data_IF_985695380963
#
_entry.id   IF_985695380963
#
_cell.length_a   1.000
_cell.length_b   1.000
_cell.length_c   1.000
_cell.angle_alpha   90.00
_cell.angle_beta   90.00
_cell.angle_gamma   90.00
#
_symmetry.space_group_name_H-M   'P 1'
#
loop_
_entity.id
_entity.type
_entity.pdbx_description
1 polymer ?
#
# COMPACT_ATOMS: atom_id res chain seq x y z
N UNK A 1 48.77 3.43 -48.50
CA UNK A 1 48.39 4.41 -46.87
C UNK A 1 48.58 3.80 -45.70
N UNK A 2 49.71 3.94 -45.61
CA UNK A 2 50.08 4.37 -44.25
C UNK A 2 49.19 3.57 -43.12
N UNK A 3 49.96 3.29 -42.04
CA UNK A 3 51.29 3.34 -41.30
C UNK A 3 51.76 2.51 -40.28
N UNK A 4 53.08 2.41 -39.70
CA UNK A 4 53.37 2.73 -38.46
C UNK A 4 52.96 1.72 -37.54
N UNK A 5 53.34 0.42 -36.73
CA UNK A 5 54.44 1.00 -35.78
C UNK A 5 54.36 1.42 -34.53
N UNK A 6 55.16 0.79 -33.06
CA UNK A 6 55.56 1.17 -31.86
C UNK A 6 54.77 1.30 -30.99
N UNK A 7 55.21 0.82 -29.69
CA UNK A 7 56.11 0.34 -28.73
C UNK A 7 55.88 -0.16 -27.76
N UNK A 8 57.17 -0.83 -26.89
CA UNK A 8 57.32 -1.14 -25.39
C UNK A 8 57.39 -0.21 -25.01
N UNK A 9 57.18 0.61 -23.82
CA UNK A 9 57.76 1.52 -22.68
C UNK A 9 57.68 1.12 -21.64
N UNK A 10 58.50 0.72 -20.38
CA UNK A 10 59.33 0.97 -19.23
C UNK A 10 59.33 1.91 -18.50
N UNK A 11 58.46 1.81 -17.21
CA UNK A 11 59.24 1.29 -15.95
C UNK A 11 59.76 2.51 -15.44
N UNK A 12 60.18 3.14 -14.32
CA UNK A 12 60.75 4.02 -13.65
C UNK A 12 59.49 5.09 -13.29
N UNK A 13 59.22 5.65 -12.18
CA UNK A 13 60.37 6.01 -10.90
C UNK A 13 59.70 6.45 -9.53
N UNK A 14 59.64 6.52 -8.57
CA UNK A 14 59.88 6.74 -7.24
C UNK A 14 59.09 7.68 -6.75
N UNK A 15 58.37 7.52 -5.43
CA UNK A 15 57.73 8.91 -4.88
C UNK A 15 57.31 8.09 -3.07
N UNK A 16 57.79 8.89 -1.96
CA UNK A 16 57.40 8.33 -0.96
C UNK A 16 56.67 9.53 -0.70
N UNK A 17 55.51 9.19 0.13
CA UNK A 17 54.77 10.05 0.82
C UNK A 17 53.91 9.87 2.22
N UNK A 18 54.69 10.03 3.16
CA UNK A 18 54.18 9.94 4.50
C UNK A 18 52.92 10.58 4.56
N UNK A 19 51.66 10.05 5.03
CA UNK A 19 50.18 10.87 5.16
C UNK A 19 49.92 10.23 6.63
N UNK A 20 50.08 10.50 7.78
CA UNK A 20 49.29 10.27 8.91
C UNK A 20 47.72 10.70 8.45
N UNK A 21 46.85 9.65 8.49
CA UNK A 21 45.23 10.38 8.40
C UNK A 21 44.66 8.91 9.84
N UNK A 22 44.17 9.81 11.11
CA UNK A 22 43.45 9.40 12.10
C UNK A 22 42.57 8.91 12.27
N UNK A 23 41.91 7.54 11.62
CA UNK A 23 41.08 7.60 11.39
C UNK A 23 40.46 6.57 12.73
N UNK A 24 39.88 8.05 13.73
CA UNK A 24 39.13 7.90 14.21
C UNK A 24 37.07 7.66 13.63
N UNK A 25 36.88 6.49 13.51
CA UNK A 25 35.06 7.10 13.51
C UNK A 25 34.81 6.33 14.59
N UNK A 26 33.62 7.42 15.33
CA UNK A 26 33.41 6.88 16.19
C UNK A 26 32.23 5.72 16.42
N UNK A 27 32.47 5.01 17.28
CA UNK A 27 31.18 3.78 17.08
C UNK A 27 29.69 4.72 16.79
N UNK A 28 28.95 3.70 15.81
CA UNK A 28 27.52 3.75 15.78
C UNK A 28 27.14 2.55 16.21
N UNK A 29 26.89 2.36 17.75
CA UNK A 29 26.69 1.49 18.92
C UNK A 29 24.88 1.95 18.72
N UNK A 30 24.20 2.14 17.69
CA UNK A 30 22.37 1.51 18.26
C UNK A 30 22.04 0.29 17.51
N UNK A 31 22.01 -0.38 18.15
CA UNK A 31 20.58 -1.21 18.45
C UNK A 31 19.79 -0.74 19.41
N UNK A 32 18.51 0.18 19.25
CA UNK A 32 17.68 0.16 19.76
C UNK A 32 16.55 -1.48 19.68
N UNK A 33 16.98 -2.36 19.96
CA UNK A 33 16.25 -3.45 20.12
C UNK A 33 15.42 -3.68 21.75
N UNK A 34 14.13 -2.90 21.04
CA UNK A 34 12.87 -3.12 22.05
C UNK A 34 12.77 -4.19 21.61
N UNK A 35 12.78 -5.62 22.26
CA UNK A 35 11.84 -6.42 22.47
C UNK A 35 11.91 -6.68 23.73
N UNK A 36 10.65 -6.81 23.80
CA UNK A 36 9.54 -7.19 25.22
C UNK A 36 8.64 -8.39 24.16
N UNK A 37 8.94 -9.45 23.82
CA UNK A 37 8.20 -9.83 23.55
C UNK A 37 7.19 -10.63 24.61
N UNK A 38 5.74 -10.25 24.07
CA UNK A 38 4.64 -10.96 24.80
C UNK A 38 3.86 -11.96 23.49
N UNK A 39 3.87 -13.51 23.79
CA UNK A 39 3.48 -14.32 22.93
C UNK A 39 2.18 -14.52 23.84
N UNK A 40 1.24 -13.21 23.53
CA UNK A 40 -0.36 -13.26 23.99
C UNK A 40 -0.82 -13.59 22.45
N UNK A 41 -2.52 -14.02 22.19
CA UNK A 41 -2.88 -14.07 20.99
C UNK A 41 -2.46 -12.97 20.27
N UNK A 42 -2.02 -13.09 19.28
CA UNK A 42 -1.39 -12.77 17.86
C UNK A 42 -2.70 -10.92 17.16
N UNK A 43 -2.24 -9.92 18.77
CA UNK A 43 -2.49 -9.12 18.64
C UNK A 43 -1.56 -7.55 17.73
N UNK A 44 -2.38 -7.42 16.45
CA UNK A 44 -1.89 -6.37 15.54
C UNK A 44 -1.30 -4.99 16.44
N UNK A 45 -0.08 -5.16 15.79
CA UNK A 45 0.67 -3.76 17.08
C UNK A 45 -0.52 -2.62 16.59
N UNK A 46 -0.49 -1.34 17.53
CA UNK A 46 -1.32 -0.40 16.98
C UNK A 46 -0.97 0.77 15.90
N UNK A 47 0.46 0.85 15.40
CA UNK A 47 0.73 1.92 14.16
C UNK A 47 0.42 0.56 13.21
N UNK A 48 0.40 -0.45 12.92
CA UNK A 48 0.25 -1.26 11.91
C UNK A 48 -2.05 -1.07 11.62
N UNK A 49 -2.23 -1.13 12.52
CA UNK A 49 -4.08 -1.16 12.82
C UNK A 49 -4.10 0.37 11.99
N UNK A 50 -3.44 1.32 12.87
CA UNK A 50 -3.80 2.76 12.40
C UNK A 50 -3.07 3.33 10.78
N UNK A 51 -2.16 2.25 10.84
CA UNK A 51 -1.49 2.30 9.04
C UNK A 51 -2.66 1.80 7.80
N UNK A 52 -3.09 0.77 8.65
CA UNK A 52 -4.44 0.12 7.76
C UNK A 52 -5.59 0.98 7.68
N UNK A 53 -5.93 1.23 8.86
CA UNK A 53 -7.02 2.40 8.95
C UNK A 53 -7.24 3.80 8.30
N UNK A 54 -5.66 3.98 7.87
CA UNK A 54 -5.61 5.62 6.90
C UNK A 54 -5.90 5.41 5.57
N UNK A 55 -6.03 4.67 5.27
CA UNK A 55 -7.27 4.29 3.90
C UNK A 55 -8.49 4.06 3.64
N UNK A 56 -9.25 5.06 3.27
CA UNK A 56 -10.53 5.59 3.14
C UNK A 56 -11.30 3.71 2.36
N UNK A 57 -10.35 3.68 1.16
CA UNK A 57 -10.68 1.79 0.92
C UNK A 57 -10.20 1.16 1.88
N UNK A 58 -9.81 1.11 2.33
CA UNK A 58 -9.38 -0.17 3.28
C UNK A 58 -10.47 -0.10 4.37
N UNK A 59 -10.95 0.95 4.89
CA UNK A 59 -12.28 1.39 5.78
C UNK A 59 -13.50 0.71 5.50
N UNK A 60 -13.56 1.19 4.03
CA UNK A 60 -15.16 1.17 3.69
C UNK A 60 -15.16 -0.63 2.92
N UNK A 61 -13.99 -1.57 2.46
CA UNK A 61 -14.29 -2.74 2.34
C UNK A 61 -14.30 -3.58 3.81
N UNK A 62 -13.61 -3.08 5.18
CA UNK A 62 -13.87 -3.74 6.38
C UNK A 62 -15.90 -3.36 7.15
N UNK A 63 -15.68 -2.41 6.67
CA UNK A 63 -17.09 -2.11 7.15
C UNK A 63 -18.57 -2.78 6.17
N UNK A 64 -17.83 -3.09 4.95
CA UNK A 64 -19.05 -3.43 4.28
C UNK A 64 -19.07 -5.00 4.51
N UNK A 65 -17.33 -5.81 4.90
CA UNK A 65 -17.36 -7.23 5.05
C UNK A 65 -18.07 -7.11 6.71
N UNK A 66 -18.48 -6.27 7.64
CA UNK A 66 -18.84 -6.57 8.98
C UNK A 66 -20.39 -6.37 8.63
N UNK A 67 -20.91 -5.72 7.74
CA UNK A 67 -22.32 -5.16 7.32
C UNK A 67 -22.86 -6.46 6.95
N UNK A 68 -21.70 -7.34 6.24
CA UNK A 68 -22.18 -8.12 5.38
C UNK A 68 -21.84 -9.76 6.05
N UNK A 69 -21.99 -10.17 6.97
CA UNK A 69 -21.84 -11.49 7.67
C UNK A 69 -20.55 -11.73 7.51
N UNK A 70 -19.43 -10.74 7.21
CA UNK A 70 -18.18 -11.02 6.80
C UNK A 70 -17.35 -11.95 5.78
N UNK A 71 -18.37 -12.09 4.38
CA UNK A 71 -18.02 -12.69 3.54
C UNK A 71 -18.42 -11.98 1.92
N UNK A 72 -17.76 -11.74 1.26
CA UNK A 72 -18.69 -10.87 -0.51
C UNK A 72 -17.15 -11.25 -1.54
N UNK A 73 -17.76 -10.91 -2.53
CA UNK A 73 -17.00 -10.82 -3.78
C UNK A 73 -16.08 -9.42 -3.62
N UNK A 74 -15.07 -9.33 -4.23
CA UNK A 74 -14.45 -8.35 -4.90
C UNK A 74 -15.25 -7.20 -5.80
N UNK A 75 -16.35 -8.20 -6.55
CA UNK A 75 -17.22 -7.14 -7.66
C UNK A 75 -17.72 -6.46 -6.71
N UNK A 76 -18.57 -7.24 -5.39
CA UNK A 76 -19.27 -6.25 -4.32
C UNK A 76 -18.72 -5.29 -3.85
N UNK A 77 -17.45 -5.45 -3.04
CA UNK A 77 -17.26 -4.57 -2.36
C UNK A 77 -16.64 -3.38 -3.21
N UNK A 78 -15.94 -3.87 -4.39
CA UNK A 78 -15.64 -2.68 -5.35
C UNK A 78 -17.20 -1.66 -5.54
N UNK A 79 -18.19 -2.25 -6.03
CA UNK A 79 -19.87 -1.44 -6.33
C UNK A 79 -19.65 -0.36 -4.85
N UNK A 80 -19.68 -1.27 -3.70
CA UNK A 80 -19.91 -0.05 -2.67
C UNK A 80 -19.20 1.09 -2.51
N UNK A 81 -17.41 0.54 -2.56
CA UNK A 81 -16.45 1.10 -2.42
C UNK A 81 -16.77 2.52 -3.67
N UNK A 82 -16.98 1.78 -4.64
CA UNK A 82 -16.97 2.93 -5.72
C UNK A 82 -18.23 3.84 -5.87
N UNK A 83 -19.25 3.46 -5.06
CA UNK A 83 -20.44 4.32 -4.70
C UNK A 83 -20.10 5.77 -4.02
N UNK A 84 -19.37 4.84 -2.73
CA UNK A 84 -19.09 5.60 -1.24
C UNK A 84 -18.50 7.04 -1.60
N UNK A 85 -17.45 6.04 -2.69
CA UNK A 85 -16.14 7.16 -3.08
C UNK A 85 -17.10 8.24 -4.15
N UNK A 86 -17.81 8.64 -4.76
CA UNK A 86 -18.77 9.00 -5.37
C UNK A 86 -19.85 9.55 -4.77
N UNK A 87 -19.94 9.49 -3.84
CA UNK A 87 -21.53 10.02 -3.29
C UNK A 87 -22.50 9.96 -3.53
N UNK A 88 -22.97 8.83 -5.06
CA UNK A 88 -24.13 8.36 -5.33
C UNK A 88 -24.50 6.89 -5.13
N UNK A 89 -25.43 6.58 -5.46
CA UNK A 89 -26.37 5.03 -4.77
C UNK A 89 -25.78 4.01 -6.38
N UNK A 90 -25.31 2.85 -5.83
CA UNK A 90 -24.39 1.47 -6.57
C UNK A 90 -25.24 1.52 -7.86
N UNK A 91 -26.53 1.94 -8.10
CA UNK A 91 -27.18 1.65 -9.23
C UNK A 91 -27.14 2.98 -9.99
N UNK A 92 -26.06 3.51 -9.53
CA UNK A 92 -26.00 4.97 -10.68
C UNK A 92 -24.25 4.74 -10.87
N UNK A 93 -23.65 3.80 -10.56
CA UNK A 93 -22.56 4.13 -10.37
C UNK A 93 -21.95 3.52 -11.62
N UNK A 94 -21.20 3.95 -12.78
CA UNK A 94 -20.93 3.62 -13.91
C UNK A 94 -19.99 2.65 -13.81
N UNK A 95 -19.55 1.55 -15.03
CA UNK A 95 -18.86 0.43 -15.32
C UNK A 95 -17.00 1.30 -14.85
N UNK A 96 -17.03 2.56 -15.73
CA UNK A 96 -15.46 3.00 -15.60
C UNK A 96 -15.29 3.05 -13.72
N UNK A 97 -16.00 3.86 -13.24
CA UNK A 97 -16.02 4.04 -11.61
C UNK A 97 -15.80 2.79 -11.18
N UNK A 98 -16.83 1.78 -11.10
CA UNK A 98 -16.57 0.37 -10.76
C UNK A 98 -15.27 -0.45 -10.55
N UNK A 99 -14.75 -0.10 -12.26
CA UNK A 99 -13.93 -0.40 -12.17
C UNK A 99 -12.55 -0.02 -11.84
N UNK A 100 -12.24 1.02 -11.44
CA UNK A 100 -11.45 1.54 -11.03
C UNK A 100 -11.13 1.71 -9.22
N UNK A 101 -12.49 1.48 -8.93
CA UNK A 101 -12.55 0.86 -7.61
C UNK A 101 -11.79 -0.85 -7.29
N UNK A 102 -12.64 -1.85 -8.00
CA UNK A 102 -11.87 -2.89 -8.55
C UNK A 102 -10.26 -3.31 -8.20
N UNK A 103 -9.82 -2.18 -9.71
CA UNK A 103 -8.45 -2.36 -9.63
C UNK A 103 -7.55 -2.07 -8.54
N UNK A 104 -8.27 -0.55 -7.90
CA UNK A 104 -7.77 0.14 -6.41
C UNK A 104 -7.97 -1.48 -5.76
N UNK A 105 -8.60 -1.98 -5.18
CA UNK A 105 -8.58 -3.25 -4.60
C UNK A 105 -7.68 -3.98 -4.67
N UNK A 106 -7.75 -4.47 -5.95
CA UNK A 106 -7.23 -5.78 -5.99
C UNK A 106 -5.32 -5.76 -5.97
N UNK A 107 -4.85 -4.15 -6.52
CA UNK A 107 -3.87 -4.41 -6.28
C UNK A 107 -2.94 -3.59 -5.08
N UNK A 108 -4.08 -2.89 -4.50
CA UNK A 108 -3.32 -2.02 -3.27
C UNK A 108 -3.78 -2.16 -2.16
N UNK A 109 -5.69 -2.81 -1.56
CA UNK A 109 -5.99 -2.90 -0.53
C UNK A 109 -6.40 -4.13 0.21
N UNK A 110 -7.10 -5.04 -1.11
CA UNK A 110 -6.78 -6.23 -0.57
C UNK A 110 -5.47 -6.62 -0.39
N UNK A 111 -4.53 -7.15 -0.83
CA UNK A 111 -3.19 -7.75 -0.46
C UNK A 111 -3.09 -7.40 0.67
N UNK A 112 -2.91 -5.91 0.74
CA UNK A 112 -2.40 -5.08 2.21
C UNK A 112 -3.22 -5.70 3.84
N UNK A 113 -4.29 -5.84 3.46
CA UNK A 113 -5.31 -6.57 4.24
C UNK A 113 -4.91 -8.03 4.61
N UNK A 114 -4.66 -8.58 3.61
CA UNK A 114 -4.75 -10.05 3.80
C UNK A 114 -3.12 -10.52 4.55
N UNK A 115 -2.17 -9.57 3.89
CA UNK A 115 -0.94 -9.45 4.71
C UNK A 115 -0.43 -8.93 5.93
N UNK A 116 -2.02 -8.62 6.63
CA UNK A 116 -1.77 -8.04 7.79
C UNK A 116 -2.63 -9.65 8.47
N UNK A 117 -3.37 -10.48 7.87
CA UNK A 117 -4.56 -11.36 8.69
C UNK A 117 -5.57 -10.90 9.23
N UNK A 118 -5.81 -9.75 8.29
CA UNK A 118 -7.22 -8.96 8.70
C UNK A 118 -8.49 -9.08 7.89
N UNK A 119 -8.32 -9.70 6.62
CA UNK A 119 -9.10 -10.24 5.04
C UNK A 119 -7.94 -11.81 5.16
N UNK A 120 -8.88 -12.78 4.29
CA UNK A 120 -8.51 -13.86 4.17
C UNK A 120 -9.37 -13.49 2.33
N UNK A 121 -7.83 -13.11 1.11
CA UNK A 121 -8.17 -13.00 0.45
C UNK A 121 -7.74 -13.72 -0.82
N UNK A 122 -8.77 -14.64 -1.27
CA UNK A 122 -8.68 -15.55 -2.76
C UNK A 122 -8.47 -15.19 -4.29
N UNK A 123 -7.53 -14.46 -4.36
CA UNK A 123 -7.36 -13.90 -5.86
C UNK A 123 -7.85 -15.03 -6.87
N UNK A 124 -7.52 -16.02 -6.90
CA UNK A 124 -7.95 -17.03 -8.15
C UNK A 124 -9.49 -16.62 -8.04
N UNK A 125 -10.67 -16.49 -6.79
CA UNK A 125 -12.19 -17.02 -6.67
C UNK A 125 -12.34 -15.56 -6.87
N UNK A 126 -11.83 -14.18 -6.17
CA UNK A 126 -12.03 -12.92 -6.05
C UNK A 126 -12.82 -12.93 -4.71
N UNK A 127 -13.09 -13.63 -4.19
CA UNK A 127 -13.59 -14.05 -2.50
C UNK A 127 -12.79 -13.45 -1.68
N UNK A 128 -13.31 -13.05 -0.84
CA UNK A 128 -12.74 -11.97 0.32
C UNK A 128 -13.66 -12.27 1.70
N UNK A 129 -13.32 -12.67 2.66
CA UNK A 129 -13.63 -12.93 3.88
C UNK A 129 -12.74 -12.11 4.71
N UNK A 130 -13.59 -11.94 6.37
CA UNK A 130 -13.20 -11.26 7.22
C UNK A 130 -11.84 -12.48 8.20
N UNK A 131 -10.77 -11.65 8.59
CA UNK A 131 -9.72 -12.62 9.21
C UNK A 131 -9.84 -12.64 10.22
N UNK A 132 -8.81 -13.21 11.28
CA UNK A 132 -8.61 -13.07 12.69
C UNK A 132 -8.25 -11.99 13.26
N UNK A 133 -7.51 -11.07 12.26
CA UNK A 133 -7.15 -9.80 13.07
C UNK A 133 -7.82 -9.01 12.61
N UNK A 134 -9.11 -8.95 12.06
CA UNK A 134 -10.62 -7.89 11.74
C UNK A 134 -10.87 -7.08 12.84
N UNK A 135 -11.28 -8.24 13.94
CA UNK A 135 -12.21 -7.89 15.46
C UNK A 135 -11.23 -6.73 15.77
N UNK A 136 -9.81 -6.16 15.97
CA UNK A 136 -8.98 -5.30 16.55
C UNK A 136 -9.27 -4.13 15.45
N UNK A 137 -9.48 -4.34 14.75
CA UNK A 137 -9.40 -3.02 13.75
C UNK A 137 -10.99 -2.20 13.62
N UNK A 138 -12.19 -2.84 13.84
CA UNK A 138 -13.65 -2.58 14.18
C UNK A 138 -13.58 -1.49 15.42
N UNK A 139 -12.97 -1.83 16.55
CA UNK A 139 -13.21 -0.39 17.39
C UNK A 139 -12.85 0.75 16.74
N UNK A 140 -11.69 1.00 16.18
CA UNK A 140 -10.98 2.03 15.84
C UNK A 140 -11.68 2.89 14.03
N UNK A 141 -12.59 1.55 13.32
CA UNK A 141 -13.58 2.11 12.27
C UNK A 141 -14.12 3.19 12.89
N UNK A 142 -14.58 3.08 13.36
CA UNK A 142 -15.98 3.65 14.08
C UNK A 142 -15.67 5.35 15.06
N UNK A 143 -14.57 5.21 14.96
CA UNK A 143 -14.29 6.21 16.28
C UNK A 143 -13.99 7.69 15.24
N UNK A 144 -13.81 7.53 13.92
CA UNK A 144 -13.49 8.56 13.15
C UNK A 144 -15.07 9.83 13.28
N UNK A 145 -16.39 9.33 13.57
CA UNK A 145 -17.75 9.48 13.62
C UNK A 145 -18.28 10.22 14.88
N UNK A 146 -16.95 10.53 15.63
CA UNK A 146 -17.75 11.82 16.62
C UNK A 146 -17.20 12.90 15.91
N UNK A 147 -18.81 13.42 16.16
CA UNK A 147 -19.55 14.55 15.46
C UNK A 147 -18.15 15.73 15.81
N UNK A 148 -17.78 16.56 15.28
CA UNK A 148 -17.16 18.12 15.39
C UNK A 148 -18.04 18.47 14.36
N UNK A 149 -19.23 19.22 15.65
CA UNK A 149 -20.26 20.51 15.26
C UNK A 149 -18.76 21.72 14.82
N UNK A 150 -19.38 21.64 13.22
CA UNK A 150 -18.90 23.29 12.26
C UNK A 150 -17.57 23.70 11.60
N UNK A 151 -17.52 23.58 10.17
CA UNK A 151 -16.50 24.24 9.23
C UNK A 151 -16.08 23.36 8.38
N UNK A 152 -16.52 24.11 6.99
CA UNK A 152 -16.52 24.95 5.99
C UNK A 152 -15.06 24.33 5.09
N UNK A 153 -15.50 24.28 3.84
CA UNK A 153 -15.06 24.64 2.22
C UNK A 153 -13.76 23.76 2.33
N UNK A 154 -13.43 22.83 1.21
CA UNK A 154 -12.38 23.56 -0.01
C UNK A 154 -11.33 22.97 -0.40
N UNK A 155 -11.11 22.29 -0.85
CA UNK A 155 -10.40 22.45 -2.63
C UNK A 155 -10.04 21.00 -3.50
N UNK A 156 -10.81 20.71 -4.47
CA UNK A 156 -10.25 19.79 -5.44
C UNK A 156 -9.00 20.43 -6.05
N UNK A 157 -8.22 19.37 -5.96
CA UNK A 157 -7.02 18.90 -7.46
C UNK A 157 -7.01 17.75 -7.74
N UNK A 158 -7.02 17.52 -9.05
CA UNK A 158 -7.35 16.42 -10.05
C UNK A 158 -5.73 15.90 -10.34
N UNK A 159 -5.81 14.39 -9.31
CA UNK A 159 -4.72 13.69 -9.42
C UNK A 159 -5.04 12.68 -10.81
N UNK A 160 -4.63 13.58 -11.77
CA UNK A 160 -5.10 12.60 -13.19
C UNK A 160 -3.95 12.75 -13.54
N UNK A 161 -3.29 11.38 -13.88
CA UNK A 161 -2.50 11.12 -14.55
C UNK A 161 -2.19 9.26 -14.65
N UNK A 162 -2.88 8.56 -14.01
CA UNK A 162 -2.87 7.76 -13.77
C UNK A 162 -3.95 6.38 -14.84
N UNK A 163 -4.60 7.41 -15.36
CA UNK A 163 -5.90 6.70 -16.49
C UNK A 163 -5.10 6.61 -17.46
N UNK A 164 -4.37 7.07 -18.07
CA UNK A 164 -3.72 6.52 -19.10
C UNK A 164 -2.97 5.35 -19.46
N UNK A 165 -1.87 5.25 -18.50
CA UNK A 165 -0.91 4.21 -18.27
C UNK A 165 -2.42 3.26 -17.54
N UNK A 166 -3.25 3.10 -16.99
CA UNK A 166 -3.93 2.19 -16.85
C UNK A 166 -4.68 1.76 -18.41
N UNK A 167 -5.32 2.69 -18.94
CA UNK A 167 -6.03 1.97 -20.08
C UNK A 167 -5.06 1.27 -20.99
N UNK A 168 -3.95 1.77 -21.40
CA UNK A 168 -3.00 1.07 -21.85
C UNK A 168 -2.74 -0.66 -21.18
N UNK A 169 -3.06 -0.64 -20.25
CA UNK A 169 -2.92 -2.40 -19.49
C UNK A 169 -4.01 -2.88 -19.47
N UNK A 170 -5.43 -2.44 -18.98
CA UNK A 170 -6.69 -3.08 -18.79
C UNK A 170 -7.16 -3.43 -20.03
N UNK A 171 -6.59 -3.40 -21.08
CA UNK A 171 -7.60 -3.94 -22.24
C UNK A 171 -6.77 -5.67 -22.62
N UNK A 172 -5.62 -6.30 -22.12
CA UNK A 172 -5.49 -7.60 -22.06
C UNK A 172 -5.96 -8.54 -21.34
N UNK A 173 -6.37 -7.92 -19.70
CA UNK A 173 -6.25 -9.06 -18.13
C UNK A 173 -7.56 -9.04 -18.16
N UNK A 174 -8.93 -8.99 -18.77
CA UNK A 174 -10.29 -9.69 -18.19
C UNK A 174 -10.49 -9.78 -19.42
N UNK A 175 -11.24 -11.47 -19.39
CA UNK A 175 -12.11 -11.65 -20.25
C UNK A 175 -13.30 -11.54 -20.17
N UNK A 176 -14.26 -11.06 -20.81
CA UNK A 176 -15.61 -11.23 -20.78
C UNK A 176 -16.64 -12.31 -20.85
#
# INVERSE_FOLDING_TARGET
MASSSTVETVGEESGAVDADDDRRTDGNASPVGSSGDTEEPSDLPSDVVFGLLSAERRRNVLRYLHETDGEATIGEVAEYVGAEENGIEERRLSSTQRKRAYVGLYQNHLPKLDDANVIDYERARGTIELGEGAEQLFPHLYLDSTDPEGGDSGDEVATSNWLDVLRARIRDLIPF
#
